data_IF_049697770501
#
_entry.id   IF_049697770501
#
_cell.length_a   1.000
_cell.length_b   1.000
_cell.length_c   1.000
_cell.angle_alpha   90.00
_cell.angle_beta   90.00
_cell.angle_gamma   90.00
#
_symmetry.space_group_name_H-M   'P 1'
#
loop_
_entity.id
_entity.type
_entity.pdbx_description
1 polymer ?
#
# COMPACT_ATOMS: atom_id res chain seq x y z
N UNK A 1 14.72 11.68 42.53
CA UNK A 1 13.58 12.55 42.23
C UNK A 1 13.32 12.34 40.49
N UNK A 2 14.45 11.20 39.81
CA UNK A 2 14.83 11.17 38.54
C UNK A 2 13.51 9.82 37.98
N UNK A 3 12.91 8.65 38.28
CA UNK A 3 12.09 8.09 37.72
C UNK A 3 10.83 8.36 37.20
N UNK A 4 10.02 9.56 38.13
CA UNK A 4 8.91 9.89 37.46
C UNK A 4 8.61 11.21 36.17
N UNK A 5 10.17 11.46 35.72
CA UNK A 5 10.19 12.04 34.86
C UNK A 5 10.23 11.38 33.43
N UNK A 6 11.03 10.13 33.56
CA UNK A 6 10.88 9.09 32.11
C UNK A 6 10.02 8.79 31.83
N UNK A 7 8.67 8.73 32.87
CA UNK A 7 7.20 7.95 32.80
C UNK A 7 6.81 8.67 32.00
N UNK A 8 6.15 10.38 32.23
CA UNK A 8 6.00 11.41 31.14
C UNK A 8 6.63 11.24 29.85
N UNK A 9 7.97 11.64 29.97
CA UNK A 9 8.19 11.46 28.14
C UNK A 9 7.78 9.98 27.52
N UNK A 10 7.50 9.11 27.96
CA UNK A 10 7.18 7.79 26.85
C UNK A 10 5.25 7.72 27.16
N UNK A 11 4.90 8.89 27.77
CA UNK A 11 3.03 9.03 27.55
C UNK A 11 2.97 10.00 26.33
N UNK A 12 4.03 10.85 26.15
CA UNK A 12 3.45 11.78 24.89
C UNK A 12 4.14 11.51 23.25
N UNK A 13 5.26 10.41 23.66
CA UNK A 13 5.22 9.68 22.27
C UNK A 13 3.90 9.13 21.61
N UNK A 14 3.25 8.94 21.72
CA UNK A 14 2.08 8.61 21.06
C UNK A 14 1.06 9.10 19.94
N UNK A 15 0.64 10.66 21.19
CA UNK A 15 0.30 11.63 20.57
C UNK A 15 0.80 12.35 19.48
N UNK A 16 2.32 12.72 19.13
CA UNK A 16 2.97 13.34 18.10
C UNK A 16 2.30 12.66 16.45
N UNK A 17 1.88 11.51 16.88
CA UNK A 17 2.04 10.59 15.33
C UNK A 17 0.33 10.80 14.58
N UNK A 18 -0.58 11.53 15.60
CA UNK A 18 -2.21 12.05 14.91
C UNK A 18 -1.82 12.92 14.28
N UNK A 19 -2.39 13.21 13.48
CA UNK A 19 -2.57 14.58 12.55
C UNK A 19 -1.53 15.06 11.50
N UNK A 20 -0.49 13.74 11.23
CA UNK A 20 0.92 14.35 10.27
C UNK A 20 0.38 13.95 9.29
N UNK A 21 0.04 12.99 8.49
CA UNK A 21 -0.40 13.03 7.61
C UNK A 21 -1.52 13.80 6.37
N UNK A 22 -2.21 14.39 7.87
CA UNK A 22 -3.20 15.31 6.94
C UNK A 22 -2.47 17.41 7.07
N UNK A 23 -1.55 17.08 7.68
CA UNK A 23 -0.54 18.64 7.07
C UNK A 23 0.45 18.21 6.06
N UNK A 24 0.83 16.97 6.18
CA UNK A 24 2.17 17.26 4.92
C UNK A 24 1.24 16.53 3.73
N UNK A 25 0.36 16.29 3.35
CA UNK A 25 -0.85 16.51 2.59
C UNK A 25 -1.26 17.85 2.24
N UNK A 26 -1.44 19.08 3.23
CA UNK A 26 -1.40 20.24 2.49
C UNK A 26 -0.02 20.84 2.60
N UNK A 27 0.87 20.60 2.88
CA UNK A 27 2.25 20.65 2.59
C UNK A 27 2.77 20.27 1.08
N UNK A 28 2.61 19.05 1.07
CA UNK A 28 2.45 18.35 -0.69
C UNK A 28 1.47 19.31 -1.82
N UNK A 29 0.11 19.21 -1.22
CA UNK A 29 -0.71 20.43 -2.27
C UNK A 29 0.12 21.73 -2.54
N UNK A 30 0.63 21.97 -1.45
CA UNK A 30 1.09 23.88 -1.95
C UNK A 30 2.84 23.76 -2.27
N UNK A 31 3.00 22.45 -2.56
CA UNK A 31 4.41 22.72 -3.01
C UNK A 31 4.61 22.70 -4.78
N UNK A 32 5.06 23.84 -5.35
CA UNK A 32 5.44 24.34 -6.65
C UNK A 32 6.29 23.44 -7.15
N UNK A 33 7.05 22.71 -6.79
CA UNK A 33 8.09 21.51 -7.27
C UNK A 33 8.00 20.65 -6.82
N UNK A 34 7.15 19.72 -7.13
CA UNK A 34 6.41 18.51 -6.77
C UNK A 34 7.77 17.00 -7.30
N UNK A 35 8.84 17.02 -6.44
CA UNK A 35 9.71 16.13 -6.91
C UNK A 35 9.88 14.27 -6.14
N UNK A 36 9.47 13.47 -6.82
CA UNK A 36 9.14 12.38 -5.99
C UNK A 36 10.06 11.96 -4.82
N UNK A 37 10.98 11.99 -5.27
CA UNK A 37 12.35 12.01 -4.52
C UNK A 37 12.14 12.21 -2.73
N UNK A 38 11.64 13.65 -2.89
CA UNK A 38 11.20 14.06 -1.99
C UNK A 38 10.11 13.55 -1.02
N UNK A 39 9.07 13.44 -1.43
CA UNK A 39 7.40 13.00 -1.04
C UNK A 39 7.74 11.16 -1.11
N UNK A 40 8.82 10.47 -1.37
CA UNK A 40 9.01 9.12 -0.93
C UNK A 40 8.40 8.78 0.45
N UNK A 41 9.23 9.03 1.14
CA UNK A 41 8.87 8.72 2.39
C UNK A 41 7.59 8.84 3.17
N UNK A 42 6.78 9.78 2.55
CA UNK A 42 5.55 10.22 2.57
C UNK A 42 4.07 9.22 1.98
N UNK A 43 4.30 8.76 1.02
CA UNK A 43 4.00 8.05 0.13
C UNK A 43 4.31 6.55 0.74
N UNK A 44 5.16 6.31 1.45
CA UNK A 44 5.38 4.84 2.31
C UNK A 44 4.96 4.84 3.36
N UNK A 45 5.30 5.93 4.25
CA UNK A 45 3.67 6.41 5.58
C UNK A 45 2.48 6.12 5.01
N UNK A 46 2.20 6.49 4.02
CA UNK A 46 0.81 6.57 3.89
C UNK A 46 0.32 5.16 3.43
N UNK A 47 0.75 4.65 2.98
CA UNK A 47 0.71 3.19 2.46
C UNK A 47 0.44 2.52 3.37
N UNK A 48 1.37 2.10 4.71
CA UNK A 48 1.56 1.96 5.59
C UNK A 48 0.26 1.72 6.60
N UNK A 49 -0.06 3.50 6.98
CA UNK A 49 -1.05 3.91 7.40
C UNK A 49 -2.06 3.11 7.29
N UNK A 50 -2.06 3.49 5.81
CA UNK A 50 -3.76 2.24 5.37
C UNK A 50 -3.64 0.99 5.62
N UNK A 51 -2.29 -0.28 5.93
CA UNK A 51 -2.32 -1.40 6.31
C UNK A 51 -2.75 -1.39 7.29
N UNK A 52 -2.02 -0.92 8.33
CA UNK A 52 -1.89 -0.91 9.84
C UNK A 52 -3.39 -0.63 10.21
N UNK A 53 -4.43 0.47 9.26
CA UNK A 53 -5.39 1.04 10.51
C UNK A 53 -6.64 0.15 9.42
N UNK A 54 -7.60 -0.08 10.08
CA UNK A 54 -9.38 -0.10 9.86
C UNK A 54 -9.75 0.99 8.99
N UNK A 55 -10.45 0.63 7.64
CA UNK A 55 -11.24 1.30 6.82
C UNK A 55 -12.23 2.15 7.77
N UNK A 56 -12.02 3.88 7.63
CA UNK A 56 -12.36 4.34 8.51
C UNK A 56 -12.44 5.79 7.55
N UNK A 57 -13.79 6.05 7.06
CA UNK A 57 -14.20 7.53 6.43
C UNK A 57 -14.68 8.94 6.76
N UNK A 58 -14.36 8.62 8.47
CA UNK A 58 -14.23 9.52 9.20
C UNK A 58 -12.85 9.87 9.65
N UNK A 59 -12.23 9.18 9.81
CA UNK A 59 -10.71 9.56 10.03
C UNK A 59 -9.97 10.59 8.93
N UNK A 60 -9.62 11.81 9.27
CA UNK A 60 -8.88 12.54 8.81
C UNK A 60 -7.37 11.87 8.19
N UNK A 61 -6.48 10.98 8.97
CA UNK A 61 -5.83 10.58 8.86
C UNK A 61 -6.04 9.77 7.49
N UNK A 62 -7.00 8.75 7.60
CA UNK A 62 -7.32 7.90 6.67
C UNK A 62 -7.51 8.65 5.59
N UNK A 63 -8.09 9.51 5.53
CA UNK A 63 -8.84 10.27 4.03
C UNK A 63 -7.37 10.99 3.62
N UNK A 64 -6.45 11.32 4.52
CA UNK A 64 -5.53 12.13 3.98
C UNK A 64 -3.97 11.41 3.39
N UNK A 65 -4.15 9.78 4.06
CA UNK A 65 -3.59 8.43 3.50
C UNK A 65 -3.88 8.29 1.82
N UNK A 66 -5.06 8.11 2.08
CA UNK A 66 -5.63 7.70 1.04
C UNK A 66 -5.45 8.68 -0.52
N UNK A 67 -5.84 10.44 0.02
CA UNK A 67 -5.06 11.15 -1.02
C UNK A 67 -3.93 11.32 -1.55
N UNK A 68 -2.74 10.94 -0.35
CA UNK A 68 -1.42 10.70 -1.18
C UNK A 68 -1.11 9.66 -1.97
N UNK A 69 -1.95 8.41 -1.53
CA UNK A 69 -1.53 7.44 -2.25
C UNK A 69 -2.48 7.71 -3.33
N UNK A 70 -3.17 7.84 -4.02
CA UNK A 70 -4.04 8.40 -5.15
C UNK A 70 -3.58 9.64 -5.72
N UNK A 71 -2.63 10.62 -5.34
CA UNK A 71 -2.20 11.52 -6.48
C UNK A 71 -1.10 10.83 -6.54
N UNK A 72 -0.41 10.01 -6.00
CA UNK A 72 1.51 9.76 -6.61
C UNK A 72 0.94 7.93 -7.53
N UNK A 73 -0.40 7.29 -7.19
CA UNK A 73 -0.89 6.07 -8.35
C UNK A 73 -0.98 7.04 -9.87
N UNK A 74 -1.11 8.18 -9.87
CA UNK A 74 -1.23 8.28 -11.58
C UNK A 74 0.16 9.05 -11.65
N UNK A 75 1.35 9.32 -11.38
CA UNK A 75 2.58 9.60 -11.06
C UNK A 75 3.78 9.21 -11.61
N UNK A 76 4.39 9.12 -12.35
CA UNK A 76 5.80 8.28 -12.36
C UNK A 76 6.41 9.05 -10.87
N UNK A 77 6.65 7.14 -10.32
CA UNK A 77 7.24 7.12 -8.59
C UNK A 77 8.41 6.01 -8.81
N UNK A 78 9.08 6.26 -10.30
CA UNK A 78 10.16 5.42 -10.31
C UNK A 78 9.81 3.80 -10.53
N UNK A 79 8.50 3.56 -10.39
CA UNK A 79 8.31 2.07 -10.74
C UNK A 79 7.16 1.70 -11.47
N UNK A 80 6.74 0.75 -12.45
CA UNK A 80 5.18 1.01 -12.81
C UNK A 80 4.57 0.21 -12.08
N UNK A 81 3.15 0.27 -12.06
CA UNK A 81 2.16 -0.75 -11.21
C UNK A 81 1.09 -1.77 -11.85
N UNK A 82 1.80 -2.57 -11.77
CA UNK A 82 1.22 -3.74 -12.62
C UNK A 82 -0.41 -4.09 -12.46
N UNK A 83 -1.18 -3.10 -12.79
CA UNK A 83 -2.89 -3.35 -12.60
C UNK A 83 -3.47 -3.77 -13.72
N UNK A 84 -2.76 -5.38 -13.89
CA UNK A 84 -3.52 -6.43 -14.79
C UNK A 84 -3.78 -7.72 -13.85
N UNK A 85 -4.71 -8.86 -14.92
CA UNK A 85 -4.58 -10.16 -14.81
C UNK A 85 -5.91 -10.64 -13.88
N UNK A 86 -6.06 -12.27 -13.59
CA UNK A 86 -7.43 -12.53 -13.15
C UNK A 86 -7.61 -11.89 -11.80
N UNK A 87 -6.37 -11.59 -11.04
CA UNK A 87 -6.57 -11.09 -9.64
C UNK A 87 -7.41 -10.06 -9.58
N UNK A 88 -6.66 -8.83 -10.39
CA UNK A 88 -7.05 -7.65 -10.53
C UNK A 88 -8.80 -7.54 -11.08
N UNK A 89 -8.57 -8.67 -11.90
CA UNK A 89 -9.68 -8.08 -12.54
C UNK A 89 -11.31 -8.69 -11.47
N UNK A 90 -10.94 -9.90 -10.22
CA UNK A 90 -11.43 -10.32 -9.54
C UNK A 90 -12.10 -9.46 -8.39
N UNK A 91 -10.87 -8.05 -8.20
CA UNK A 91 -11.00 -6.76 -7.08
C UNK A 91 -12.48 -6.30 -7.66
N UNK A 92 -13.00 -5.89 -6.57
CA UNK A 92 -14.40 -4.81 -6.90
C UNK A 92 -13.93 -3.63 -6.42
N UNK A 93 -14.34 -2.30 -7.74
CA UNK A 93 -14.42 -1.31 -7.54
C UNK A 93 -14.67 -0.67 -6.60
N UNK A 94 -16.14 -1.26 -5.73
CA UNK A 94 -17.42 -0.81 -5.32
C UNK A 94 -16.69 -0.59 -3.32
N UNK A 95 -15.60 -1.78 -3.33
CA UNK A 95 -14.85 -1.78 -1.70
C UNK A 95 -13.92 -1.29 -1.65
N UNK A 96 -13.22 -0.56 -2.64
CA UNK A 96 -11.94 0.35 -3.39
C UNK A 96 -10.75 -1.12 -3.23
N UNK A 97 -10.99 -2.22 -3.60
CA UNK A 97 -10.26 -3.22 -3.51
C UNK A 97 -9.23 -2.95 -4.49
N UNK A 98 -9.59 -2.29 -5.61
CA UNK A 98 -8.28 -2.37 -6.39
C UNK A 98 -7.59 -1.07 -6.76
N UNK A 99 -8.15 -0.16 -5.77
CA UNK A 99 -7.49 0.89 -4.85
C UNK A 99 -6.31 0.41 -3.75
N UNK A 100 -7.04 -0.45 -3.43
CA UNK A 100 -6.07 -1.18 -2.03
C UNK A 100 -4.81 -2.30 -2.63
N UNK A 101 -5.43 -2.53 -3.49
CA UNK A 101 -4.46 -3.12 -4.18
C UNK A 101 -3.10 -2.81 -4.95
N UNK A 102 -3.77 -1.54 -5.85
CA UNK A 102 -2.88 -0.85 -6.50
C UNK A 102 -1.57 0.01 -5.11
N UNK A 103 -2.42 0.41 -4.04
CA UNK A 103 -1.36 0.74 -2.44
C UNK A 103 -0.66 -0.18 -2.48
N UNK A 104 -0.68 -1.26 -1.98
CA UNK A 104 -0.24 -2.67 -1.74
C UNK A 104 0.86 -3.11 -2.38
N UNK A 105 0.81 -2.78 -3.76
CA UNK A 105 1.73 -3.06 -4.57
C UNK A 105 3.16 -1.92 -4.69
N UNK A 106 2.67 -0.38 -4.34
CA UNK A 106 3.33 0.66 -3.83
C UNK A 106 4.02 0.44 -2.80
N UNK A 107 2.97 0.00 -1.29
CA UNK A 107 4.05 -0.37 -0.37
C UNK A 107 5.01 -0.99 -0.45
N UNK A 108 4.81 -2.50 -1.10
CA UNK A 108 5.60 -3.26 -1.27
C UNK A 108 7.39 -2.64 -1.77
N UNK A 109 7.12 -1.92 -3.27
CA UNK A 109 8.17 -1.62 -3.95
C UNK A 109 8.90 -0.48 -3.38
N UNK A 110 7.91 0.17 -2.37
CA UNK A 110 8.60 1.23 -1.64
C UNK A 110 9.29 0.61 -0.76
N UNK A 111 8.91 -0.26 0.31
CA UNK A 111 9.34 -1.17 1.36
C UNK A 111 11.14 -1.84 0.99
N UNK A 112 10.96 -2.32 -0.76
CA UNK A 112 11.91 -3.01 -1.79
C UNK A 112 12.88 -1.92 -1.41
N UNK A 113 12.35 -1.03 -2.26
CA UNK A 113 13.22 0.20 -2.03
C UNK A 113 14.13 0.94 -0.69
N UNK A 114 13.30 1.33 -0.14
CA UNK A 114 13.56 1.80 1.12
C UNK A 114 14.42 1.07 2.19
N UNK A 115 13.73 -0.02 2.47
CA UNK A 115 14.50 -1.10 3.45
C UNK A 115 15.45 -2.08 2.84
N UNK A 116 15.13 -2.44 1.77
CA UNK A 116 15.97 -3.54 1.27
C UNK A 116 17.43 -3.06 0.46
N UNK A 117 17.07 -1.86 -0.31
CA UNK A 117 17.70 -1.54 -1.21
C UNK A 117 17.79 -2.03 -2.72
N UNK A 118 16.66 -2.38 -2.88
CA UNK A 118 16.07 -3.04 -3.82
C UNK A 118 15.52 -2.21 -5.06
N UNK A 119 15.80 -1.87 -6.00
CA UNK A 119 14.89 -1.25 -6.86
C UNK A 119 13.85 -2.26 -8.36
N UNK A 120 12.58 -2.52 -7.72
CA UNK A 120 11.58 -2.96 -8.91
C UNK A 120 11.20 -2.06 -10.00
N UNK A 121 11.97 -2.31 -10.89
CA UNK A 121 11.27 -1.04 -11.63
C UNK A 121 9.98 -1.50 -12.33
N UNK A 122 9.90 -2.44 -13.00
CA UNK A 122 8.24 -3.14 -13.63
C UNK A 122 8.15 -2.42 -15.23
N UNK A 123 9.03 -2.09 -15.48
CA UNK A 123 8.72 -1.22 -16.74
C UNK A 123 9.03 -2.87 -17.85
N UNK A 124 8.32 -2.18 -19.15
CA UNK A 124 8.22 -3.44 -20.18
C UNK A 124 9.71 -3.87 -20.74
N UNK A 125 10.50 -4.94 -21.05
CA UNK A 125 11.46 -5.62 -21.49
C UNK A 125 11.37 -5.73 -22.54
N UNK A 126 12.31 -5.23 -23.45
CA UNK A 126 12.25 -5.92 -25.10
C UNK A 126 12.16 -7.02 -24.55
N UNK A 127 11.74 -7.98 -25.88
CA UNK A 127 11.73 -9.50 -26.02
C UNK A 127 11.48 -10.33 -24.83
N UNK A 128 10.85 -10.03 -23.87
CA UNK A 128 10.40 -10.25 -22.67
C UNK A 128 8.20 -9.81 -21.98
N UNK A 129 8.07 -10.89 -22.29
CA UNK A 129 6.26 -10.94 -22.34
C UNK A 129 6.13 -10.00 -20.58
N UNK A 130 5.38 -8.76 -20.75
CA UNK A 130 5.61 -7.76 -19.64
C UNK A 130 4.85 -8.72 -18.33
N UNK A 131 4.16 -9.63 -18.42
CA UNK A 131 3.24 -10.02 -17.28
C UNK A 131 4.06 -11.49 -17.09
N UNK A 132 5.28 -11.97 -17.58
CA UNK A 132 6.58 -12.77 -17.12
C UNK A 132 7.57 -12.50 -16.91
N UNK A 133 8.09 -10.88 -16.65
CA UNK A 133 8.95 -10.70 -15.82
C UNK A 133 8.95 -10.67 -14.46
N UNK A 134 9.90 -11.15 -14.04
CA UNK A 134 10.37 -11.04 -12.16
C UNK A 134 9.70 -9.90 -11.36
N UNK A 135 10.29 -9.02 -11.82
CA UNK A 135 9.81 -7.96 -10.85
C UNK A 135 8.46 -7.50 -11.46
N UNK A 136 7.81 -7.65 -12.17
CA UNK A 136 6.26 -7.38 -12.11
C UNK A 136 5.63 -8.52 -11.30
N UNK A 137 5.69 -9.98 -11.90
CA UNK A 137 5.66 -11.10 -10.81
C UNK A 137 5.37 -10.87 -9.42
N UNK A 138 6.40 -10.62 -9.17
CA UNK A 138 7.31 -10.32 -7.56
C UNK A 138 5.59 -9.15 -7.26
N UNK A 139 6.19 -8.24 -7.86
CA UNK A 139 5.29 -6.94 -7.51
C UNK A 139 3.75 -7.44 -7.27
N UNK A 140 3.11 -7.81 -8.24
CA UNK A 140 1.71 -8.32 -7.64
C UNK A 140 1.72 -9.22 -6.71
N UNK A 141 1.74 -10.55 -6.91
CA UNK A 141 2.12 -11.45 -5.61
C UNK A 141 2.37 -10.74 -4.59
N UNK A 142 3.35 -9.96 -3.95
CA UNK A 142 4.07 -9.15 -2.72
C UNK A 142 2.47 -8.43 -2.40
N UNK A 143 2.28 -8.08 -3.01
CA UNK A 143 0.91 -6.73 -3.40
C UNK A 143 -0.43 -7.45 -2.57
N UNK A 144 -0.67 -8.42 -3.56
CA UNK A 144 -1.80 -9.61 -3.48
C UNK A 144 -1.82 -10.01 -2.10
N UNK A 145 -0.59 -10.70 -1.57
CA UNK A 145 -0.78 -10.69 -0.19
C UNK A 145 -1.09 -9.63 0.86
N UNK A 146 0.02 -8.54 0.52
CA UNK A 146 -0.58 -7.29 1.49
C UNK A 146 -2.24 -6.95 2.14
N UNK A 147 -2.79 -7.15 0.73
CA UNK A 147 -4.36 -6.70 0.22
C UNK A 147 -4.78 -8.19 1.27
N UNK A 148 -4.95 -9.34 1.04
CA UNK A 148 -5.50 -10.38 1.21
C UNK A 148 -5.59 -10.65 2.59
N UNK A 149 -4.14 -10.32 3.52
CA UNK A 149 -4.00 -10.55 4.56
C UNK A 149 -5.34 -9.24 5.11
N UNK A 150 -4.81 -8.04 4.74
CA UNK A 150 -5.70 -6.84 4.75
C UNK A 150 -7.51 -7.47 4.78
N UNK A 151 -7.59 -6.98 4.15
CA UNK A 151 -8.87 -7.41 3.56
C UNK A 151 -9.63 -9.01 4.27
N UNK A 152 -8.90 -10.18 4.39
CA UNK A 152 -9.10 -11.31 4.89
C UNK A 152 -9.42 -10.79 6.83
N UNK A 153 -9.31 -9.43 7.41
CA UNK A 153 -9.52 -9.76 9.11
C UNK A 153 -10.79 -8.64 9.08
N UNK A 154 -11.70 -8.78 9.09
CA UNK A 154 -13.11 -8.39 10.07
C UNK A 154 -13.31 -7.11 10.12
N UNK A 155 -12.37 -6.90 11.33
CA UNK A 155 -11.82 -5.60 12.02
C UNK A 155 -11.43 -4.32 10.88
N UNK A 156 -11.05 -4.78 9.88
CA UNK A 156 -10.85 -3.79 8.72
C UNK A 156 -11.78 -3.38 7.86
N UNK A 157 -13.22 -3.46 7.88
CA UNK A 157 -14.23 -3.26 7.34
C UNK A 157 -14.13 -3.26 6.02
N UNK A 158 -13.78 -4.47 4.97
CA UNK A 158 -13.70 -4.47 3.64
C UNK A 158 -13.92 -5.28 3.25
N UNK A 159 -15.80 -5.56 2.71
CA UNK A 159 -16.65 -6.48 2.10
C UNK A 159 -15.96 -7.41 0.90
N UNK A 160 -15.96 -8.56 1.19
CA UNK A 160 -15.07 -9.33 -0.14
C UNK A 160 -16.43 -10.12 -0.67
N UNK A 161 -16.35 -9.90 -2.00
CA UNK A 161 -17.26 -10.64 -2.98
C UNK A 161 -16.35 -12.56 -3.21
N UNK A 162 -17.32 -13.33 -3.54
CA UNK A 162 -17.15 -14.40 -3.95
C UNK A 162 -16.07 -14.53 -4.76
N UNK A 163 -15.41 -14.04 -5.67
CA UNK A 163 -14.14 -14.19 -6.36
C UNK A 163 -13.11 -13.92 -5.72
N UNK A 164 -12.80 -12.59 -5.06
CA UNK A 164 -12.17 -12.34 -4.22
C UNK A 164 -11.58 -13.25 -3.28
N UNK A 165 -12.96 -13.91 -2.25
CA UNK A 165 -12.62 -15.13 -1.13
C UNK A 165 -12.20 -16.09 -1.61
N UNK A 166 -11.92 -16.52 -2.82
CA UNK A 166 -11.18 -17.37 -2.89
C UNK A 166 -9.72 -17.58 -3.27
N UNK A 167 -9.73 -15.98 -3.41
CA UNK A 167 -8.39 -16.13 -3.13
C UNK A 167 -7.85 -15.69 -1.61
N UNK A 168 -8.24 -15.03 -0.64
CA UNK A 168 -8.04 -15.22 0.24
C UNK A 168 -8.18 -16.89 1.28
N UNK A 169 -8.95 -17.64 0.66
CA UNK A 169 -8.83 -19.08 0.87
C UNK A 169 -8.00 -19.73 0.29
N UNK A 170 -7.32 -19.16 -1.14
CA UNK A 170 -5.88 -19.86 -1.53
C UNK A 170 -4.58 -19.39 -0.45
N UNK A 171 -4.88 -17.80 -0.17
CA UNK A 171 -3.60 -17.24 0.53
C UNK A 171 -3.76 -17.91 1.83
N UNK A 172 -4.74 -18.04 2.61
CA UNK A 172 -4.52 -18.71 3.95
C UNK A 172 -3.84 -20.59 4.02
N UNK A 173 -4.36 -20.88 2.91
CA UNK A 173 -3.81 -22.13 2.46
C UNK A 173 -2.32 -22.48 2.55
N UNK A 174 -1.51 -21.45 1.88
CA UNK A 174 -0.41 -20.90 1.53
C UNK A 174 -0.41 -21.59 -0.58
N UNK A 175 -1.50 -21.53 -0.91
CA UNK A 175 -1.72 -21.86 -2.55
C UNK A 175 -2.28 -20.50 -3.25
N UNK A 176 -1.75 -19.03 -2.56
CA UNK A 176 -1.91 -18.19 -3.51
C UNK A 176 -1.05 -17.93 -4.80
N UNK A 177 0.17 -18.48 -4.85
CA UNK A 177 1.04 -18.81 -6.28
C UNK A 177 1.05 -19.43 -6.96
N UNK A 178 -0.17 -20.68 -6.87
CA UNK A 178 0.00 -21.39 -7.96
C UNK A 178 -1.74 -20.85 -8.58
N UNK A 179 -2.67 -20.46 -7.89
CA UNK A 179 -3.51 -19.37 -8.39
C UNK A 179 -2.91 -18.09 -9.30
N UNK A 180 -2.61 -17.99 -8.39
CA UNK A 180 -2.14 -16.18 -9.27
C UNK A 180 -1.31 -16.60 -10.45
N UNK A 181 -1.10 -17.10 -10.97
CA UNK A 181 0.52 -17.41 -12.15
C UNK A 181 -0.22 -18.62 -13.06
N UNK A 182 -1.51 -19.51 -12.45
CA UNK A 182 -1.69 -20.59 -13.46
C UNK A 182 -3.20 -20.17 -14.48
#
# INVERSE_FOLDING_TARGET
MSKKLHLILLLILPIAVFGQLSESLKEMKEDKNLEFEKYQPLLYKATEYIFDNPVNANSKEFISATQIVGFWMNKDIGMGIPTFGKFFTALTNENKQQFLYTAAMINYGLDQKINHNRILKCKPKEGQKYSEQEDVREVQLSGAKILLEYIGNKKNNTPINSKTNKYVKAYKKGKLNEMFFD
#
